data_IF_923737473327
#
_entry.id   IF_923737473327
#
_cell.length_a   1.000
_cell.length_b   1.000
_cell.length_c   1.000
_cell.angle_alpha   90.00
_cell.angle_beta   90.00
_cell.angle_gamma   90.00
#
_symmetry.space_group_name_H-M   'P 1'
#
loop_
_entity.id
_entity.type
_entity.pdbx_description
1 polymer ?
#
# COMPACT_ATOMS: atom_id res chain seq x y z
N UNK A 1 -11.10 -29.85 -7.96
CA UNK A 1 -10.47 -29.05 -7.87
C UNK A 1 -10.64 -28.33 -6.25
N UNK A 2 -9.57 -28.67 -5.63
CA UNK A 2 -9.67 -27.82 -4.42
C UNK A 2 -9.67 -26.11 -3.98
N UNK A 3 -10.83 -25.86 -3.95
CA UNK A 3 -10.95 -24.66 -3.21
C UNK A 3 -10.21 -23.99 -2.50
N UNK A 4 -9.23 -23.48 -3.16
CA UNK A 4 -7.48 -22.69 -1.96
C UNK A 4 -8.87 -21.64 -0.93
N UNK A 5 -8.58 -21.64 0.41
CA UNK A 5 -9.23 -21.02 0.88
C UNK A 5 -8.06 -19.50 0.85
N UNK A 6 -9.22 -18.22 0.05
CA UNK A 6 -8.63 -17.07 0.47
C UNK A 6 -8.01 -16.57 1.28
N UNK A 7 -6.84 -16.94 1.81
CA UNK A 7 -5.73 -16.32 3.43
C UNK A 7 -6.75 -14.44 3.03
N UNK A 8 -6.71 -14.16 4.17
CA UNK A 8 -6.68 -12.89 4.73
C UNK A 8 -5.84 -12.85 5.62
N UNK A 9 -4.72 -12.05 5.47
CA UNK A 9 -3.41 -11.64 6.03
C UNK A 9 -3.30 -10.41 6.03
N UNK A 10 -3.48 -9.46 7.07
CA UNK A 10 -2.98 -8.04 7.15
C UNK A 10 -2.02 -8.04 8.20
N UNK A 11 -1.46 -6.70 8.90
CA UNK A 11 -0.64 -6.88 9.61
C UNK A 11 -0.91 -6.33 10.98
N UNK A 12 -0.83 -6.49 12.33
CA UNK A 12 -1.76 -5.63 13.23
C UNK A 12 -0.94 -4.50 13.50
N UNK A 13 -1.22 -3.87 14.59
CA UNK A 13 -0.08 -2.59 14.90
C UNK A 13 1.14 -2.83 15.26
N UNK A 14 0.94 -3.64 16.50
CA UNK A 14 2.25 -4.12 16.79
C UNK A 14 3.16 -5.22 15.88
N UNK A 15 2.50 -5.77 15.03
CA UNK A 15 3.63 -6.48 13.83
C UNK A 15 4.18 -5.19 12.97
N UNK A 16 3.03 -4.37 12.66
CA UNK A 16 3.57 -2.76 12.01
C UNK A 16 5.03 -2.01 12.69
N UNK A 17 5.25 -2.05 13.83
CA UNK A 17 5.90 -1.70 15.07
C UNK A 17 7.37 -2.68 14.67
N UNK A 18 6.79 -3.83 14.84
CA UNK A 18 8.28 -4.92 14.76
C UNK A 18 8.74 -4.77 13.70
N UNK A 19 8.03 -4.80 12.18
CA UNK A 19 8.41 -4.39 10.54
C UNK A 19 9.01 -3.62 10.81
N UNK A 20 8.78 -2.30 10.82
CA UNK A 20 9.56 -0.57 11.03
C UNK A 20 11.16 -0.96 11.65
N UNK A 21 11.43 -1.38 12.85
CA UNK A 21 12.08 -2.38 13.69
C UNK A 21 13.12 -2.90 12.94
N UNK A 22 12.56 -3.76 12.03
CA UNK A 22 13.16 -4.66 11.19
C UNK A 22 13.81 -3.99 9.99
N UNK A 23 12.90 -2.92 9.22
CA UNK A 23 13.44 -2.22 8.02
C UNK A 23 14.43 -1.17 8.89
N UNK A 24 14.54 -0.73 9.93
CA UNK A 24 15.87 0.22 10.36
C UNK A 24 17.16 -0.77 10.47
N UNK A 25 17.25 -1.96 10.96
CA UNK A 25 18.25 -2.64 10.74
C UNK A 25 18.60 -3.19 9.48
N UNK A 26 17.61 -3.46 8.38
CA UNK A 26 18.00 -3.96 7.13
C UNK A 26 18.53 -2.91 5.83
N UNK A 27 18.04 -1.47 6.46
CA UNK A 27 18.13 -0.30 5.97
C UNK A 27 20.06 0.05 5.46
N UNK A 28 20.75 -0.77 6.33
CA UNK A 28 22.43 -0.47 6.57
C UNK A 28 22.76 -1.47 5.47
N UNK A 29 22.35 -2.90 4.92
CA UNK A 29 22.79 -4.01 4.22
C UNK A 29 21.49 -3.67 2.81
N UNK A 30 20.54 -3.24 3.18
CA UNK A 30 19.85 -3.47 1.41
C UNK A 30 18.97 -2.40 1.79
N UNK A 31 19.03 -1.12 1.10
CA UNK A 31 18.03 0.49 1.27
C UNK A 31 17.45 0.29 0.07
N UNK A 32 17.73 -0.19 -1.08
CA UNK A 32 16.56 -0.58 -2.18
C UNK A 32 15.41 -1.23 -1.53
N UNK A 33 15.87 -2.62 -0.83
CA UNK A 33 14.69 -3.46 -0.57
C UNK A 33 13.71 -2.98 0.50
N UNK A 34 14.75 -1.61 1.30
CA UNK A 34 13.75 -1.42 2.18
C UNK A 34 12.30 0.03 1.74
N UNK A 35 13.38 0.30 1.00
CA UNK A 35 12.48 1.41 0.41
C UNK A 35 11.39 1.13 -0.41
N UNK A 36 11.62 0.12 -0.89
CA UNK A 36 10.70 -0.66 -1.85
C UNK A 36 9.47 -1.37 -0.93
N UNK A 37 9.89 -1.81 0.37
CA UNK A 37 8.71 -2.45 1.10
C UNK A 37 8.43 -1.43 1.63
N UNK A 38 8.73 0.22 2.03
CA UNK A 38 8.42 1.30 2.47
C UNK A 38 7.39 1.70 1.73
N UNK A 39 7.76 1.84 0.25
CA UNK A 39 6.65 2.09 -0.68
C UNK A 39 5.79 1.43 -0.77
N UNK A 40 5.43 0.23 -0.85
CA UNK A 40 4.58 -0.83 -0.75
C UNK A 40 3.42 -0.70 -0.10
N UNK A 41 3.82 -0.26 1.53
CA UNK A 41 3.11 -0.02 2.83
C UNK A 41 2.67 1.17 2.68
N UNK A 42 2.70 2.25 1.76
CA UNK A 42 2.55 3.62 1.73
C UNK A 42 1.92 3.80 0.97
N UNK A 43 1.94 2.67 -0.50
CA UNK A 43 0.78 2.96 -1.75
C UNK A 43 -0.12 1.68 -1.66
N UNK A 44 -0.11 0.76 -1.41
CA UNK A 44 -0.60 -0.22 -1.47
C UNK A 44 -0.48 -1.04 -2.61
N UNK A 45 0.48 -0.51 -3.60
CA UNK A 45 1.31 -0.76 -4.79
C UNK A 45 1.30 -2.53 -5.18
N UNK A 46 1.36 -3.17 -6.10
CA UNK A 46 1.64 -4.41 -6.45
C UNK A 46 3.56 -4.43 -6.25
N UNK A 47 3.73 -5.56 -6.07
CA UNK A 47 5.37 -5.74 -6.14
C UNK A 47 6.11 -5.20 -7.21
N UNK A 48 5.74 -5.74 -8.61
CA UNK A 48 5.83 -5.43 -9.83
C UNK A 48 6.21 -3.64 -9.92
N UNK A 49 4.89 -3.33 -9.65
CA UNK A 49 4.69 -1.97 -10.07
C UNK A 49 5.59 -0.97 -9.13
N UNK A 50 5.99 -1.43 -7.97
CA UNK A 50 7.40 -0.31 -7.58
C UNK A 50 8.61 -0.61 -7.65
N UNK A 51 8.84 -1.93 -8.50
CA UNK A 51 10.07 -2.50 -8.76
C UNK A 51 10.44 -2.03 -10.03
N UNK A 52 9.34 -1.81 -10.80
CA UNK A 52 9.59 -1.10 -12.61
C UNK A 52 9.21 0.55 -12.55
N UNK A 53 8.92 0.42 -10.85
CA UNK A 53 8.76 2.08 -11.36
C UNK A 53 9.84 3.19 -12.02
N UNK A 54 9.64 3.87 -12.70
CA UNK A 54 10.30 4.91 -12.97
C UNK A 54 10.29 6.20 -12.77
N UNK A 55 11.33 6.98 -12.43
CA UNK A 55 11.41 8.45 -12.22
C UNK A 55 10.82 9.20 -13.09
N UNK A 56 10.60 9.10 -14.38
CA UNK A 56 9.84 9.63 -15.01
C UNK A 56 8.09 9.22 -15.34
N UNK A 57 7.73 8.69 -14.01
CA UNK A 57 6.41 8.21 -14.24
C UNK A 57 5.85 9.39 -12.87
N UNK A 58 6.98 9.82 -12.31
CA UNK A 58 6.56 10.29 -10.98
C UNK A 58 6.39 12.33 -11.39
N UNK A 59 5.50 12.79 -10.96
CA UNK A 59 4.81 14.08 -10.78
C UNK A 59 4.61 14.00 -9.20
N UNK A 60 5.69 14.51 -8.09
CA UNK A 60 5.90 14.48 -7.08
C UNK A 60 5.37 16.27 -6.81
N UNK A 61 5.25 16.72 -7.34
CA UNK A 61 4.49 18.41 -7.47
C UNK A 61 3.01 18.02 -6.91
N UNK A 62 2.12 17.35 -8.03
CA UNK A 62 0.54 17.06 -7.83
C UNK A 62 0.51 15.72 -7.10
N UNK A 63 1.74 15.21 -6.50
CA UNK A 63 1.73 14.23 -5.61
C UNK A 63 0.89 12.53 -6.32
N UNK A 64 1.63 12.51 -7.93
CA UNK A 64 0.87 11.37 -8.77
C UNK A 64 1.85 10.87 -9.24
N UNK A 65 1.89 9.39 -9.90
CA UNK A 65 2.19 8.43 -10.65
C UNK A 65 1.43 7.81 -11.87
N UNK A 66 2.07 8.24 -12.95
CA UNK A 66 1.72 7.86 -13.72
C UNK A 66 1.96 6.24 -14.91
N UNK A 67 1.48 5.22 -13.89
CA UNK A 67 1.85 4.03 -14.83
C UNK A 67 1.39 3.77 -16.28
N UNK A 68 1.76 3.62 -17.09
CA UNK A 68 1.62 3.37 -18.58
C UNK A 68 1.25 1.71 -18.57
N UNK A 69 1.85 0.76 -17.78
CA UNK A 69 1.76 -0.40 -18.07
C UNK A 69 1.80 -1.46 -16.68
N UNK A 70 0.31 -1.55 -16.02
CA UNK A 70 0.42 -2.37 -14.86
C UNK A 70 -0.86 -3.52 -15.57
N UNK A 71 -0.52 -4.42 -14.53
CA UNK A 71 -1.56 -5.55 -14.92
C UNK A 71 -2.98 -5.70 -14.67
N UNK A 72 -3.34 -4.58 -14.82
CA UNK A 72 -5.03 -4.49 -15.31
C UNK A 72 -4.75 -2.59 -15.95
N UNK A 73 -4.18 -2.70 -16.94
CA UNK A 73 -3.52 -1.19 -17.94
C UNK A 73 -3.23 -0.06 -17.12
N UNK A 74 -3.38 0.98 -17.63
CA UNK A 74 -3.05 2.10 -17.06
C UNK A 74 -3.46 2.36 -15.70
N UNK A 75 -2.34 3.11 -14.90
CA UNK A 75 -3.10 3.02 -13.48
C UNK A 75 -2.45 4.46 -13.37
N UNK A 76 -3.35 5.42 -12.51
CA UNK A 76 -2.68 6.59 -11.15
C UNK A 76 -2.54 6.03 -10.03
N UNK A 77 -1.38 6.24 -9.28
CA UNK A 77 -1.07 5.97 -8.54
C UNK A 77 -0.97 7.62 -7.61
N UNK A 78 -1.63 7.59 -6.53
CA UNK A 78 -1.77 8.58 -5.49
C UNK A 78 -0.74 8.20 -4.52
N UNK A 79 -0.05 9.37 -4.13
CA UNK A 79 1.21 9.34 -3.52
C UNK A 79 0.64 10.04 -2.01
N UNK A 80 0.87 9.65 -1.12
CA UNK A 80 0.62 10.03 0.15
C UNK A 80 1.72 11.33 0.74
N UNK A 81 1.85 12.15 1.49
CA UNK A 81 3.03 12.76 1.86
C UNK A 81 4.73 12.46 2.39
N UNK A 82 3.84 11.22 2.65
CA UNK A 82 4.74 10.38 3.64
C UNK A 82 5.82 9.92 2.30
N UNK A 83 4.77 8.91 1.19
CA UNK A 83 5.35 8.31 0.11
C UNK A 83 6.72 9.32 -1.02
N UNK A 84 5.61 10.28 -0.60
CA UNK A 84 6.68 12.07 -1.46
C UNK A 84 7.73 12.14 -1.18
N UNK A 85 8.15 12.00 0.66
CA UNK A 85 9.35 12.16 1.35
C UNK A 85 10.29 11.20 1.01
N UNK A 86 9.30 10.24 1.56
CA UNK A 86 10.33 8.48 1.27
C UNK A 86 10.85 8.95 -0.58
N UNK A 87 10.36 9.47 -1.28
CA UNK A 87 10.93 9.47 -2.99
C UNK A 87 11.68 10.26 -3.36
N UNK A 88 11.51 11.87 -2.70
CA UNK A 88 12.35 12.42 -2.45
C UNK A 88 13.91 12.24 -1.55
N UNK A 89 13.76 11.31 -1.13
CA UNK A 89 14.94 10.97 -0.13
C UNK A 89 15.89 9.26 -0.89
N UNK A 90 15.43 8.83 -1.80
CA UNK A 90 15.75 7.70 -2.15
C UNK A 90 16.81 8.16 -3.38
N UNK A 91 18.35 8.45 -3.48
CA UNK A 91 19.12 8.79 -4.66
C UNK A 91 18.98 8.43 -5.35
N UNK A 92 18.78 9.24 -7.12
CA UNK A 92 18.91 9.13 -8.19
C UNK A 92 20.40 8.38 -8.45
N UNK A 93 20.21 7.10 -9.08
CA UNK A 93 21.84 6.72 -9.70
C UNK A 93 21.75 7.27 -11.27
N UNK A 94 23.00 7.64 -11.62
CA UNK A 94 23.44 7.83 -12.79
C UNK A 94 23.02 7.00 -14.03
N UNK A 95 22.71 6.99 -14.74
CA UNK A 95 22.36 6.19 -15.82
C UNK A 95 21.18 5.28 -15.10
N UNK A 96 20.17 4.89 -14.21
CA UNK A 96 19.76 4.07 -14.32
C UNK A 96 18.01 4.93 -13.82
N UNK A 97 16.89 4.71 -15.30
CA UNK A 97 15.86 5.14 -15.07
C UNK A 97 14.88 4.67 -14.09
N UNK A 98 15.25 3.52 -13.30
CA UNK A 98 14.34 3.35 -12.01
C UNK A 98 14.65 3.79 -10.73
N UNK A 99 13.28 3.68 -9.71
CA UNK A 99 13.50 4.70 -8.66
C UNK A 99 13.98 3.53 -7.86
N UNK A 100 13.61 2.51 -7.69
CA UNK A 100 14.13 1.38 -7.20
C UNK A 100 15.15 0.10 -7.84
N UNK A 101 16.45 0.51 -7.47
CA UNK A 101 17.37 -0.27 -8.52
C UNK A 101 18.40 -1.65 -8.01
N UNK A 102 18.48 -2.22 -8.65
CA UNK A 102 19.28 -3.60 -8.44
C UNK A 102 21.03 -2.90 -8.29
N UNK A 103 21.33 -3.95 -7.33
CA UNK A 103 22.97 -3.99 -7.67
C UNK A 103 23.35 -3.56 -8.90
N UNK A 104 23.46 -4.30 -9.80
CA UNK A 104 24.43 -4.24 -11.06
C UNK A 104 23.14 -2.87 -12.19
N UNK A 105 24.63 -2.12 -12.64
CA UNK A 105 23.71 -0.65 -13.17
C UNK A 105 23.41 -0.99 -14.09
N UNK A 106 21.80 -0.22 -14.39
CA UNK A 106 20.24 -0.19 -14.90
C UNK A 106 19.23 -1.14 -14.85
N UNK A 107 19.17 -1.94 -14.47
CA UNK A 107 18.16 -3.17 -14.26
C UNK A 107 17.34 -2.83 -12.70
N UNK A 108 16.10 -2.74 -12.62
CA UNK A 108 15.72 -2.34 -11.32
C UNK A 108 16.01 -3.66 -10.56
N UNK A 109 15.59 -3.54 -8.80
CA UNK A 109 15.72 -4.80 -8.35
C UNK A 109 14.68 -5.69 -8.51
N UNK A 110 15.22 -6.65 -8.31
CA UNK A 110 14.59 -7.83 -9.29
C UNK A 110 14.16 -9.01 -8.18
N UNK A 111 15.13 -9.24 -7.17
CA UNK A 111 15.09 -10.23 -6.24
C UNK A 111 14.68 -9.60 -4.64
N UNK A 112 13.62 -9.62 -4.35
CA UNK A 112 13.02 -9.13 -2.97
C UNK A 112 12.90 -10.39 -2.03
N UNK A 113 12.83 -11.49 -2.68
CA UNK A 113 13.02 -12.93 -1.41
C UNK A 113 13.59 -13.24 -0.36
N UNK A 114 14.99 -12.68 -1.16
CA UNK A 114 16.32 -12.93 -0.27
C UNK A 114 16.30 -11.72 0.90
N UNK A 115 16.11 -10.34 0.83
CA UNK A 115 15.51 -9.32 1.89
C UNK A 115 14.53 -9.05 2.89
N UNK A 116 13.33 -9.90 2.05
CA UNK A 116 12.37 -10.09 2.57
C UNK A 116 11.92 -11.11 3.26
N UNK A 117 12.65 -11.99 3.45
CA UNK A 117 13.34 -13.05 4.11
C UNK A 117 13.81 -13.41 5.54
N UNK A 118 14.80 -11.90 5.25
CA UNK A 118 15.76 -11.59 6.14
C UNK A 118 14.83 -10.70 7.18
N UNK A 119 14.05 -9.49 6.71
CA UNK A 119 13.21 -8.72 7.39
C UNK A 119 12.25 -9.39 8.21
N UNK A 120 11.62 -10.44 7.86
CA UNK A 120 10.56 -11.18 8.30
C UNK A 120 11.27 -11.91 9.69
N UNK A 121 12.43 -12.22 9.29
CA UNK A 121 12.57 -12.95 10.92
C UNK A 121 13.31 -12.21 11.84
N UNK A 122 13.56 -11.03 11.07
CA UNK A 122 13.91 -9.75 12.08
C UNK A 122 12.68 -9.03 12.99
N UNK A 123 11.57 -9.24 12.51
CA UNK A 123 10.12 -8.47 12.79
C UNK A 123 9.68 -9.54 13.11
N UNK A 124 9.80 -10.88 13.65
CA UNK A 124 9.17 -12.15 13.61
C UNK A 124 7.59 -12.16 13.36
N UNK A 125 7.86 -12.41 11.82
CA UNK A 125 6.51 -12.62 10.88
C UNK A 125 7.12 -13.49 9.99
N UNK A 126 7.41 -15.00 10.30
CA UNK A 126 7.13 -15.97 9.41
C UNK A 126 6.41 -16.28 8.41
N UNK A 127 5.17 -16.11 8.38
CA UNK A 127 3.59 -16.00 7.59
C UNK A 127 3.35 -15.15 6.60
N UNK A 128 4.36 -14.24 7.05
CA UNK A 128 3.79 -13.00 6.36
C UNK A 128 4.29 -12.88 4.98
N UNK A 129 3.53 -12.64 3.74
CA UNK A 129 4.26 -12.51 2.52
C UNK A 129 4.11 -10.96 2.11
N UNK A 130 4.68 -10.71 1.26
CA UNK A 130 5.26 -9.16 0.64
C UNK A 130 3.81 -8.80 -0.12
N UNK A 131 3.17 -9.60 -0.53
CA UNK A 131 1.39 -9.36 -0.88
C UNK A 131 0.67 -8.83 0.22
N UNK A 132 0.51 -9.88 1.27
CA UNK A 132 -0.15 -8.93 2.10
C UNK A 132 0.23 -7.62 3.12
N UNK A 133 1.77 -7.11 2.46
CA UNK A 133 1.54 -5.69 2.50
C UNK A 133 0.48 -4.54 2.05
N UNK A 134 -0.06 -5.19 0.63
CA UNK A 134 -1.24 -4.65 0.25
C UNK A 134 -2.54 -4.45 0.86
N UNK A 135 -2.96 -6.16 1.37
CA UNK A 135 -3.67 -6.23 2.33
C UNK A 135 -3.62 -5.02 3.02
N UNK A 136 -3.05 -5.14 4.48
CA UNK A 136 -2.66 -4.66 5.47
C UNK A 136 -2.39 -2.93 4.98
N UNK A 137 -2.19 -1.84 4.12
CA UNK A 137 -2.51 -0.84 2.99
C UNK A 137 -4.25 -0.93 3.06
N UNK A 138 -4.87 -2.03 2.58
CA UNK A 138 -6.43 -1.84 2.49
C UNK A 138 -7.35 -1.76 3.63
N UNK A 139 -6.84 -3.05 4.69
CA UNK A 139 -7.47 -2.94 5.84
C UNK A 139 -7.46 -2.12 6.83
N UNK A 140 -6.14 -0.70 6.55
CA UNK A 140 -6.31 0.28 7.47
C UNK A 140 -6.76 1.58 6.63
N UNK A 141 -7.00 1.34 5.72
CA UNK A 141 -7.94 2.45 4.52
C UNK A 141 -9.24 2.29 5.14
N UNK A 142 -9.71 1.00 5.35
CA UNK A 142 -11.11 0.84 5.91
C UNK A 142 -11.04 0.69 7.19
N UNK A 143 -9.80 0.45 7.97
CA UNK A 143 -10.24 0.85 9.98
C UNK A 143 -10.14 2.38 9.67
N UNK A 144 -9.62 3.50 9.13
CA UNK A 144 -9.65 4.56 9.35
C UNK A 144 -11.46 5.18 8.43
N UNK A 145 -12.25 4.58 8.37
CA UNK A 145 -13.60 4.67 7.87
C UNK A 145 -14.08 5.16 6.35
N UNK A 146 -12.41 4.80 5.54
CA UNK A 146 -12.81 4.91 4.04
C UNK A 146 -13.52 3.78 3.21
N UNK A 147 -14.41 4.49 2.50
CA UNK A 147 -15.50 3.60 1.44
C UNK A 147 -14.14 2.52 0.43
N UNK A 148 -14.93 1.55 0.56
CA UNK A 148 -14.32 0.62 -0.46
C UNK A 148 -14.18 1.26 -1.73
N UNK A 149 -14.86 2.04 -2.10
CA UNK A 149 -14.42 2.58 -3.96
C UNK A 149 -13.22 3.27 -3.98
N UNK A 150 -13.41 4.19 -2.53
CA UNK A 150 -11.98 5.10 -2.52
C UNK A 150 -10.42 3.86 -1.94
N UNK A 151 -10.84 2.86 -1.50
CA UNK A 151 -9.96 1.83 -1.53
C UNK A 151 -9.56 0.94 -2.42
N UNK A 152 -10.46 0.55 -3.26
CA UNK A 152 -10.44 -0.11 -4.90
C UNK A 152 -9.30 0.92 -5.71
N UNK A 153 -9.91 2.16 -6.04
CA UNK A 153 -9.19 3.40 -6.56
C UNK A 153 -7.81 3.24 -6.27
N UNK A 154 -7.39 3.56 -4.99
CA UNK A 154 -6.14 3.29 -4.32
C UNK A 154 -5.23 2.04 -4.93
N UNK A 155 -5.75 1.24 -4.61
CA UNK A 155 -5.04 -0.02 -4.85
C UNK A 155 -5.30 -0.74 -6.39
N UNK A 156 -5.63 0.41 -7.39
CA UNK A 156 -5.73 0.28 -8.89
C UNK A 156 -6.77 -1.20 -9.02
N UNK A 157 -7.72 -1.51 -8.07
CA UNK A 157 -8.61 -2.35 -8.90
C UNK A 157 -10.18 -2.21 -10.19
N UNK A 158 -10.28 -2.59 -10.95
CA UNK A 158 -11.24 -2.84 -11.79
C UNK A 158 -12.23 -3.48 -11.66
N UNK A 159 -12.64 -4.23 -10.58
CA UNK A 159 -13.70 -4.62 -10.43
C UNK A 159 -13.96 -4.70 -8.85
N UNK A 160 -15.28 -3.96 -8.27
CA UNK A 160 -15.25 -3.94 -6.85
C UNK A 160 -15.41 -5.27 -6.16
N UNK A 161 -15.60 -6.37 -6.64
CA UNK A 161 -15.85 -7.45 -6.50
C UNK A 161 -13.94 -7.89 -5.09
N UNK A 162 -12.80 -7.79 -5.85
CA UNK A 162 -12.00 -7.48 -5.15
C UNK A 162 -11.67 -6.61 -4.41
N UNK A 163 -12.23 -5.54 -4.04
CA UNK A 163 -12.05 -4.74 -2.66
C UNK A 163 -13.35 -4.89 -1.54
N UNK A 164 -14.57 -5.78 -2.12
CA UNK A 164 -15.48 -6.20 -1.37
C UNK A 164 -14.91 -7.47 -0.37
N UNK A 165 -13.70 -7.86 0.11
CA UNK A 165 -13.19 -8.80 0.54
C UNK A 165 -12.34 -7.40 1.94
N UNK A 166 -12.88 -6.60 1.28
CA UNK A 166 -12.65 -6.33 3.12
C UNK A 166 -14.01 -5.68 3.60
N UNK A 167 -14.90 -5.34 3.36
CA UNK A 167 -15.76 -5.19 4.07
C UNK A 167 -16.35 -5.29 4.88
N UNK A 168 -15.96 -6.57 5.70
CA UNK A 168 -16.00 -7.15 6.91
C UNK A 168 -15.12 -6.59 8.12
N UNK A 169 -14.74 -5.43 7.85
CA UNK A 169 -13.06 -4.98 8.41
C UNK A 169 -14.24 -3.72 8.57
N UNK A 170 -15.07 -3.18 7.86
CA UNK A 170 -15.85 -1.81 8.53
C UNK A 170 -16.38 -1.89 10.10
N UNK A 171 -15.92 -1.00 10.65
CA UNK A 171 -16.15 -1.36 11.81
C UNK A 171 -17.58 -0.33 12.57
N UNK A 172 -18.06 0.52 11.48
CA UNK A 172 -19.02 1.51 11.83
C UNK A 172 -20.61 0.24 11.74
N UNK A 173 -20.81 0.41 12.72
CA UNK A 173 -21.84 -0.04 12.90
C UNK A 173 -23.16 0.50 11.76
N UNK A 174 -24.45 0.05 11.38
CA UNK A 174 -25.15 0.74 10.50
C UNK A 174 -26.11 1.58 10.79
N UNK A 175 -26.63 1.15 12.44
CA UNK A 175 -27.06 2.13 13.16
C UNK A 175 -26.50 4.20 13.40
N UNK A 176 -25.16 3.65 13.69
CA UNK A 176 -24.36 5.22 13.83
C UNK A 176 -24.41 5.80 12.61
N UNK A 177 -24.07 5.01 11.64
CA UNK A 177 -24.24 5.37 10.09
C UNK A 177 -25.78 6.47 9.96
N UNK A 178 -26.96 5.86 10.58
CA UNK A 178 -27.90 6.13 10.08
C UNK A 178 -28.44 7.12 11.10
N UNK A 179 -27.73 7.14 12.60
CA UNK A 179 -28.14 8.43 13.34
C UNK A 179 -27.42 9.41 12.68
N UNK A 180 -25.88 9.29 12.52
CA UNK A 180 -25.23 10.79 11.72
C UNK A 180 -25.92 11.18 10.53
N UNK A 181 -26.56 10.54 9.72
CA UNK A 181 -27.54 10.85 8.39
C UNK A 181 -28.98 11.57 9.23
N UNK A 182 -29.51 10.87 9.66
CA UNK A 182 -30.90 11.75 10.44
C UNK A 182 -30.36 12.91 11.49
N UNK A 183 -29.61 13.01 12.13
CA UNK A 183 -29.06 14.04 12.45
C UNK A 183 -28.79 15.37 11.81
N UNK A 184 -27.91 15.12 10.22
CA UNK A 184 -27.40 15.71 9.38
C UNK A 184 -28.85 16.34 8.58
N UNK A 185 -29.58 15.33 8.66
CA UNK A 185 -31.10 15.86 7.59
C UNK A 185 -32.27 16.82 8.60
N UNK A 186 -32.13 16.31 9.73
CA UNK A 186 -32.89 16.92 11.11
C UNK A 186 -32.41 18.46 10.94
N UNK A 187 -31.01 18.82 11.01
CA UNK A 187 -30.54 20.09 11.12
C UNK A 187 -31.09 20.61 9.55
N UNK A 188 -30.93 20.50 8.52
CA UNK A 188 -31.25 21.20 7.35
C UNK A 188 -32.38 20.99 7.09
N UNK A 189 -33.58 20.44 7.70
CA UNK A 189 -35.34 20.28 7.94
C UNK A 189 -35.60 21.28 8.51
N UNK A 190 -34.67 21.60 9.63
CA UNK A 190 -35.23 22.32 10.59
C UNK A 190 -36.27 21.34 11.67
N UNK A 191 -35.74 20.23 12.06
CA UNK A 191 -36.52 19.31 12.77
C UNK A 191 -35.97 19.30 14.53
N UNK A 192 -37.25 20.61 14.87
CA UNK A 192 -37.28 21.00 15.97
C UNK A 192 -38.06 19.22 16.77
N UNK A 193 -37.74 19.13 18.16
CA UNK A 193 -38.53 18.10 19.23
C UNK A 193 -39.51 18.42 19.73
#
# INVERSE_FOLDING_TARGET
KYKEKKRERFLSREELRRLGDALRIEEEFAPQAVACIRLLLLTGCRLGEIQTLKWSYLDLETCLAFLPDSKTGRKTLYLGSVAVKLLRSIPRRKNNQYVITGDIDGPHLTDMQKPWRRIRRLADLPDVRIHDLQHTFASSGVALGQGLPIIGRLLGHTQPQTTARYAHLAATPALEVADKISESLAAHINWED
#
